data_IF_755637341799
#
_entry.id   IF_755637341799
#
_cell.length_a   1.000
_cell.length_b   1.000
_cell.length_c   1.000
_cell.angle_alpha   90.00
_cell.angle_beta   90.00
_cell.angle_gamma   90.00
#
_symmetry.space_group_name_H-M   'P 1'
#
loop_
_entity.id
_entity.type
_entity.pdbx_description
1 polymer ?
#
# COMPACT_ATOMS: atom_id res chain seq x y z
N UNK A 1 3.56 -2.93 24.08
CA UNK A 1 2.81 -3.82 23.04
C UNK A 1 3.05 -2.15 22.25
N UNK A 2 3.92 -2.08 21.31
CA UNK A 2 3.44 -1.23 20.39
C UNK A 2 2.47 -2.17 19.57
N UNK A 3 1.18 -2.08 19.74
CA UNK A 3 0.32 -2.71 18.80
C UNK A 3 0.21 -1.99 17.43
N UNK A 4 0.52 -3.23 16.42
CA UNK A 4 0.03 -2.63 14.88
C UNK A 4 -1.18 -1.46 14.83
N UNK A 5 -0.89 -0.29 15.87
CA UNK A 5 -2.30 0.79 15.83
C UNK A 5 -2.60 0.78 14.57
N UNK A 6 -3.50 0.36 14.12
CA UNK A 6 -4.43 0.07 12.49
C UNK A 6 -4.54 1.51 12.10
N UNK A 7 -3.98 1.97 10.86
CA UNK A 7 -4.06 2.84 10.47
C UNK A 7 -5.21 3.18 9.96
N UNK A 8 -5.93 4.58 10.60
CA UNK A 8 -7.22 4.88 10.88
C UNK A 8 -7.83 4.45 9.32
N UNK A 9 -9.26 4.46 9.30
CA UNK A 9 -9.93 4.92 7.85
C UNK A 9 -9.30 6.11 7.10
N UNK A 10 -9.39 5.99 6.34
CA UNK A 10 -9.24 7.12 5.18
C UNK A 10 -10.58 7.93 4.90
N UNK A 11 -10.13 9.28 5.15
CA UNK A 11 -11.26 10.23 4.76
C UNK A 11 -11.27 10.38 2.84
N UNK A 12 -12.25 9.54 2.47
CA UNK A 12 -12.58 10.24 1.20
C UNK A 12 -12.64 11.44 0.30
N UNK A 13 -12.17 11.63 -0.79
CA UNK A 13 -12.97 13.10 -1.22
C UNK A 13 -12.65 12.77 -3.02
N UNK A 14 -12.68 13.69 -3.86
CA UNK A 14 -12.39 13.26 -5.27
C UNK A 14 -11.07 13.48 -5.65
N UNK A 15 -10.28 13.06 -6.13
CA UNK A 15 -8.90 13.42 -6.99
C UNK A 15 -8.80 15.04 -8.31
N UNK A 16 -8.01 15.66 -7.72
CA UNK A 16 -8.39 16.45 -9.07
C UNK A 16 -7.68 16.57 -10.31
N UNK A 17 -8.54 16.41 -11.24
CA UNK A 17 -7.96 16.13 -12.51
C UNK A 17 -8.02 17.11 -13.57
N UNK A 18 -8.26 17.03 -14.64
CA UNK A 18 -8.41 18.27 -15.88
C UNK A 18 -9.95 17.86 -16.28
N UNK A 19 -10.33 18.68 -17.04
CA UNK A 19 -11.71 18.60 -17.29
C UNK A 19 -12.57 17.58 -18.11
N UNK A 20 -11.22 17.13 -18.88
CA UNK A 20 -11.49 16.20 -19.94
C UNK A 20 -11.38 14.33 -19.20
N UNK A 21 -11.65 14.36 -18.12
CA UNK A 21 -11.39 13.18 -17.16
C UNK A 21 -13.12 13.34 -16.60
N UNK A 22 -13.97 13.93 -16.79
CA UNK A 22 -15.15 13.81 -16.45
C UNK A 22 -15.20 13.94 -15.06
N UNK A 23 -14.86 13.87 -14.25
CA UNK A 23 -14.63 13.71 -12.40
C UNK A 23 -14.66 15.23 -12.10
N UNK A 24 -16.67 15.17 -11.72
CA UNK A 24 -17.06 16.40 -10.89
C UNK A 24 -16.15 16.76 -9.76
N UNK A 25 -16.09 17.56 -9.24
CA UNK A 25 -15.62 18.25 -8.05
C UNK A 25 -16.76 18.73 -6.96
N UNK A 26 -17.68 18.96 -7.73
CA UNK A 26 -19.17 19.11 -7.14
C UNK A 26 -19.89 18.04 -6.56
N UNK A 27 -19.47 17.11 -4.89
CA UNK A 27 -20.14 16.02 -4.97
C UNK A 27 -21.36 16.54 -3.63
N UNK A 28 -22.56 15.72 -3.71
CA UNK A 28 -23.05 15.78 -2.97
C UNK A 28 -23.17 14.44 -1.93
N UNK A 29 -21.32 14.15 -1.97
CA UNK A 29 -20.91 13.17 -1.06
C UNK A 29 -21.54 11.37 -1.57
N UNK A 30 -21.72 11.15 -2.30
CA UNK A 30 -22.33 9.86 -2.86
C UNK A 30 -21.48 9.28 -4.13
N UNK A 31 -20.22 10.44 -4.87
CA UNK A 31 -19.71 9.72 -5.97
C UNK A 31 -18.32 8.86 -5.42
N UNK A 32 -18.27 7.77 -4.30
CA UNK A 32 -16.85 7.77 -3.62
C UNK A 32 -16.91 6.34 -3.88
N UNK A 33 -16.05 5.30 -3.97
CA UNK A 33 -15.71 4.02 -3.71
C UNK A 33 -16.07 4.17 -2.02
N UNK A 34 -16.76 2.28 -1.62
CA UNK A 34 -16.40 2.23 -0.28
C UNK A 34 -15.36 2.01 0.62
N UNK A 35 -14.70 2.48 1.00
CA UNK A 35 -13.02 2.05 2.27
C UNK A 35 -13.24 0.30 2.17
N UNK A 36 -14.23 0.19 2.45
CA UNK A 36 -14.11 -1.70 2.86
C UNK A 36 -14.50 -2.50 1.63
N UNK A 37 -14.27 -1.86 0.21
CA UNK A 37 -14.32 -2.61 -1.09
C UNK A 37 -13.23 -2.27 -1.36
N UNK A 38 -12.08 -1.17 -1.45
CA UNK A 38 -10.81 -1.09 -1.85
C UNK A 38 -10.04 -1.81 -0.68
N UNK A 39 -10.46 -1.64 0.61
CA UNK A 39 -9.58 -2.92 1.38
C UNK A 39 -10.05 -4.54 1.28
N UNK A 40 -11.04 -4.71 0.14
CA UNK A 40 -11.16 -6.16 -0.07
C UNK A 40 -10.10 -6.50 -1.42
N UNK A 41 -9.90 -5.65 -2.00
CA UNK A 41 -8.80 -5.77 -3.05
C UNK A 41 -7.85 -5.68 -2.41
N UNK A 42 -6.92 -4.55 -1.77
CA UNK A 42 -6.04 -4.44 -0.80
C UNK A 42 -5.37 -6.10 -0.27
N UNK A 43 -6.26 -6.52 0.07
CA UNK A 43 -6.25 -7.76 1.11
C UNK A 43 -6.37 -9.32 0.44
N UNK A 44 -6.90 -9.23 -0.98
CA UNK A 44 -6.67 -10.27 -1.76
C UNK A 44 -5.80 -10.16 -3.10
N UNK A 45 -5.24 -8.78 -3.23
CA UNK A 45 -4.02 -9.03 -4.35
C UNK A 45 -3.41 -9.46 -3.77
N UNK A 46 -2.31 -10.55 -5.09
CA UNK A 46 -1.50 -11.12 -4.89
C UNK A 46 -0.01 -10.46 -4.57
N UNK A 47 0.27 -9.11 -5.50
CA UNK A 47 1.38 -9.02 -5.90
C UNK A 47 1.13 -7.37 -5.38
N UNK A 48 1.88 -6.63 -4.74
CA UNK A 48 2.11 -5.05 -4.55
C UNK A 48 3.28 -4.36 -5.80
N UNK A 49 3.11 -3.81 -6.41
CA UNK A 49 3.87 -2.87 -7.27
C UNK A 49 4.69 -1.57 -6.13
N UNK A 50 6.01 -1.84 -5.47
CA UNK A 50 6.53 -0.94 -4.93
C UNK A 50 7.09 -0.15 -5.80
N UNK A 51 6.86 1.31 -5.94
CA UNK A 51 8.08 2.49 -6.44
C UNK A 51 8.73 3.28 -5.78
N UNK A 52 10.10 2.94 -5.43
CA UNK A 52 11.21 3.52 -4.51
C UNK A 52 11.95 4.62 -5.43
N UNK A 53 12.94 5.98 -4.55
CA UNK A 53 13.59 6.24 -5.66
C UNK A 53 15.20 6.57 -5.44
N UNK A 54 15.82 6.31 -5.99
CA UNK A 54 17.03 5.89 -5.47
C UNK A 54 17.95 7.14 -5.13
N UNK A 55 18.59 7.33 -4.43
CA UNK A 55 19.69 8.13 -4.12
C UNK A 55 19.96 9.54 -4.87
N UNK A 56 20.16 9.11 -6.51
CA UNK A 56 20.31 10.17 -7.59
C UNK A 56 19.00 10.71 -8.19
N UNK A 57 17.77 10.13 -7.82
CA UNK A 57 16.82 10.74 -8.26
C UNK A 57 15.98 9.92 -8.88
N UNK A 58 16.79 8.72 -9.68
CA UNK A 58 15.77 8.17 -10.34
C UNK A 58 14.45 7.12 -10.04
N UNK A 59 13.44 6.69 -10.44
CA UNK A 59 12.58 5.82 -9.98
C UNK A 59 12.95 4.20 -10.38
N UNK A 60 12.06 3.52 -9.19
CA UNK A 60 12.47 1.92 -9.26
C UNK A 60 11.33 2.04 -8.92
N UNK A 61 11.05 0.15 -9.65
CA UNK A 61 9.53 0.00 -9.54
C UNK A 61 10.29 -1.84 -9.42
N UNK A 62 9.31 -2.44 -8.87
CA UNK A 62 9.37 -3.66 -8.63
C UNK A 62 8.61 -4.21 -7.84
N UNK A 63 7.70 -5.74 -7.70
CA UNK A 63 6.89 -6.24 -7.56
C UNK A 63 7.42 -6.55 -5.80
N UNK A 64 6.62 -6.75 -4.81
CA UNK A 64 6.82 -7.28 -3.65
C UNK A 64 5.59 -8.26 -3.08
N UNK A 65 5.68 -9.19 -2.12
CA UNK A 65 4.77 -10.09 -2.03
C UNK A 65 4.71 -9.10 -0.19
N UNK A 66 3.10 -9.01 -0.27
CA UNK A 66 2.59 -9.02 1.36
C UNK A 66 1.45 -9.35 1.85
N UNK A 67 1.20 -8.88 3.24
CA UNK A 67 0.07 -9.65 3.54
C UNK A 67 -0.80 -8.06 4.29
N UNK A 68 -1.48 -7.58 4.20
CA UNK A 68 -2.96 -6.97 5.17
C UNK A 68 -3.02 -6.76 6.36
N UNK A 69 -2.94 -6.41 7.86
CA UNK A 69 -3.08 -6.82 8.79
C UNK A 69 -3.60 -5.67 9.60
N UNK A 70 -4.87 -5.62 10.25
CA UNK A 70 -5.25 -4.54 10.85
C UNK A 70 -5.07 -3.48 10.24
N UNK A 71 -5.27 -3.09 8.45
CA UNK A 71 -5.69 -2.40 7.65
C UNK A 71 -4.19 -1.98 6.60
N UNK A 72 -2.90 -2.52 7.30
CA UNK A 72 -1.30 -2.39 7.01
C UNK A 72 -0.69 -2.98 6.21
N UNK A 73 -0.32 -2.59 5.03
CA UNK A 73 0.58 -4.06 3.95
C UNK A 73 1.76 -3.88 5.07
N UNK A 74 2.25 -5.04 5.21
CA UNK A 74 2.97 -5.79 5.71
C UNK A 74 4.24 -6.50 4.12
N UNK A 75 5.29 -5.98 4.09
CA UNK A 75 5.86 -6.96 3.24
C UNK A 75 7.28 -6.97 3.28
N UNK A 76 8.29 -7.79 2.85
CA UNK A 76 9.85 -7.84 3.13
C UNK A 76 10.70 -8.00 2.31
N UNK A 77 11.56 -7.14 2.28
CA UNK A 77 12.75 -6.68 1.11
C UNK A 77 14.15 -7.50 1.71
N UNK A 78 15.03 -8.16 1.33
CA UNK A 78 16.40 -7.72 1.24
C UNK A 78 17.34 -6.44 1.03
N UNK A 79 18.13 -6.26 2.27
CA UNK A 79 18.38 -5.01 2.62
C UNK A 79 19.38 -4.76 1.42
N UNK A 80 19.82 -5.51 1.07
CA UNK A 80 21.09 -5.17 -0.06
C UNK A 80 20.38 -5.07 -1.82
N UNK A 81 18.98 -5.30 -2.01
CA UNK A 81 18.41 -4.54 -3.03
C UNK A 81 18.70 -3.55 -3.13
N UNK A 82 17.52 -3.25 -4.45
CA UNK A 82 17.92 -1.79 -4.81
C UNK A 82 16.59 -1.32 -4.31
N UNK A 83 15.59 -1.54 -3.92
CA UNK A 83 14.33 -1.19 -3.33
C UNK A 83 14.88 -0.85 -1.65
N UNK A 84 15.53 -2.19 -1.11
CA UNK A 84 16.03 -1.93 0.39
C UNK A 84 16.95 -1.68 0.59
N UNK A 85 17.59 -0.49 -0.04
CA UNK A 85 18.57 0.42 -0.04
C UNK A 85 17.73 1.41 -0.42
N UNK A 86 17.21 1.95 -1.19
CA UNK A 86 16.32 2.69 -1.44
C UNK A 86 15.77 3.26 -0.09
N UNK A 87 14.74 2.36 0.42
CA UNK A 87 14.00 2.31 1.63
C UNK A 87 14.78 2.59 2.47
N UNK A 88 16.01 2.24 2.64
CA UNK A 88 16.92 2.66 4.27
C UNK A 88 17.34 3.78 4.23
N UNK A 89 17.42 4.57 3.34
CA UNK A 89 17.87 6.25 2.59
C UNK A 89 16.67 7.31 3.04
N UNK A 90 15.63 6.71 2.29
CA UNK A 90 14.76 7.25 1.59
C UNK A 90 13.28 6.33 1.89
N UNK A 91 12.40 6.59 3.12
CA UNK A 91 11.43 5.73 3.37
C UNK A 91 9.97 6.25 2.41
N UNK A 92 9.94 6.88 1.56
CA UNK A 92 9.45 7.31 0.94
C UNK A 92 8.84 6.24 -0.33
N UNK A 93 7.87 6.10 -0.60
CA UNK A 93 6.96 5.21 -1.70
C UNK A 93 6.19 5.45 -2.07
N UNK A 94 5.72 4.80 -3.25
CA UNK A 94 4.34 4.44 -3.93
C UNK A 94 3.89 2.90 -4.24
N UNK A 95 2.57 2.17 -3.67
CA UNK A 95 2.65 1.20 -4.03
C UNK A 95 1.23 0.92 -4.21
N UNK A 96 1.19 0.14 -5.44
CA UNK A 96 0.15 0.05 -6.15
C UNK A 96 -0.26 -1.50 -6.47
N UNK A 97 -1.85 -2.09 -6.90
CA UNK A 97 -1.78 -3.23 -6.94
C UNK A 97 -1.55 -3.88 -8.06
N UNK A 98 -2.10 -5.16 -8.77
CA UNK A 98 -1.83 -5.45 -10.14
C UNK A 98 -2.53 -5.42 -10.86
N UNK A 99 -3.65 -4.90 -10.61
CA UNK A 99 -5.23 -4.88 -11.26
C UNK A 99 -5.16 -3.05 -11.99
N UNK A 100 -5.53 -2.90 -13.40
CA UNK A 100 -5.64 -1.42 -13.93
C UNK A 100 -7.08 -1.19 -14.12
N UNK A 101 -7.80 -2.47 -13.44
CA UNK A 101 -9.39 -2.09 -13.46
C UNK A 101 -9.84 -1.50 -12.00
N UNK A 102 -9.60 -2.60 -11.25
CA UNK A 102 -9.90 -2.54 -9.82
C UNK A 102 -8.56 -1.28 -8.81
N UNK A 103 -8.40 -0.07 -9.06
CA UNK A 103 -7.13 0.30 -8.88
C UNK A 103 -6.76 0.69 -7.21
N UNK A 104 -5.96 0.73 -6.78
CA UNK A 104 -5.45 1.40 -5.48
C UNK A 104 -3.73 1.75 -5.58
N UNK A 105 -3.70 2.82 -5.50
CA UNK A 105 -2.60 3.40 -5.33
C UNK A 105 -2.15 4.21 -4.02
N UNK A 106 -1.11 3.48 -3.17
CA UNK A 106 -0.84 4.20 -1.93
C UNK A 106 0.15 5.50 -2.02
N UNK A 107 0.28 6.36 -1.73
CA UNK A 107 1.26 6.92 -1.56
C UNK A 107 1.82 7.07 0.23
N UNK A 108 3.21 7.07 0.34
CA UNK A 108 3.26 7.22 1.72
C UNK A 108 4.90 6.96 2.41
N UNK A 109 5.22 6.39 3.86
CA UNK A 109 6.65 6.38 3.69
C UNK A 109 6.11 4.62 4.73
N UNK A 110 7.33 4.42 4.51
CA UNK A 110 7.33 2.74 5.31
C UNK A 110 8.34 2.96 5.81
N UNK A 111 7.79 2.07 7.68
CA UNK A 111 8.76 2.08 8.65
C UNK A 111 9.12 0.73 8.96
N UNK A 112 10.30 0.06 9.35
CA UNK A 112 11.22 -1.32 9.69
C UNK A 112 9.70 -1.37 10.99
N UNK A 113 9.26 -2.97 10.72
CA UNK A 113 8.30 -3.54 11.41
C UNK A 113 9.45 -5.02 12.29
N UNK A 114 9.24 -4.78 13.16
CA UNK A 114 10.31 -4.96 14.37
C UNK A 114 9.45 -5.66 15.93
N UNK A 115 8.38 -5.37 15.90
CA UNK A 115 7.91 -5.99 17.11
C UNK A 115 7.41 -7.56 17.31
N UNK A 116 8.10 -8.38 17.86
CA UNK A 116 8.25 -9.74 17.64
C UNK A 116 7.12 -10.69 17.87
N UNK A 117 5.81 -9.92 18.72
CA UNK A 117 4.25 -10.93 18.94
C UNK A 117 3.78 -10.46 17.35
N UNK A 118 3.86 -9.57 16.58
CA UNK A 118 3.28 -9.01 15.15
C UNK A 118 3.92 -9.80 14.42
N UNK A 119 5.36 -9.75 14.12
CA UNK A 119 5.66 -10.63 13.47
C UNK A 119 5.49 -12.03 13.54
N UNK A 120 5.00 -12.44 14.52
CA UNK A 120 4.75 -13.94 13.89
C UNK A 120 3.26 -14.30 13.42
N UNK A 121 1.98 -13.31 13.80
CA UNK A 121 1.09 -12.63 12.86
C UNK A 121 1.51 -12.48 11.35
N UNK A 122 2.46 -11.84 10.97
CA UNK A 122 2.83 -11.42 9.49
C UNK A 122 3.15 -13.02 9.15
N UNK A 123 4.19 -14.01 9.96
CA UNK A 123 4.75 -14.82 9.15
C UNK A 123 3.38 -15.91 8.97
N UNK A 124 2.34 -16.03 9.85
CA UNK A 124 1.21 -17.33 10.04
C UNK A 124 0.62 -16.64 8.45
N UNK A 125 -0.02 -15.32 8.29
CA UNK A 125 -0.32 -14.57 7.28
C UNK A 125 -0.12 -14.99 5.92
N UNK A 126 1.70 -14.91 5.72
CA UNK A 126 2.46 -15.03 4.72
C UNK A 126 2.24 -16.52 4.48
N UNK A 127 2.77 -17.40 4.99
CA UNK A 127 2.57 -18.68 5.06
C UNK A 127 1.26 -18.97 4.64
N UNK A 128 -0.10 -18.89 5.13
CA UNK A 128 -1.14 -18.92 4.40
C UNK A 128 -1.35 -18.48 3.17
N UNK A 129 -1.22 -17.24 2.65
CA UNK A 129 -1.10 -16.56 1.25
C UNK A 129 -0.31 -17.10 0.69
N UNK A 130 0.70 -17.39 0.38
CA UNK A 130 1.65 -17.44 -0.18
C UNK A 130 2.22 -19.18 -0.46
N UNK A 131 2.09 -20.05 0.86
CA UNK A 131 2.65 -21.28 1.01
C UNK A 131 3.95 -20.88 1.29
N UNK A 132 4.89 -19.87 1.41
CA UNK A 132 6.46 -19.61 1.74
C UNK A 132 6.83 -19.19 3.43
N UNK A 133 6.65 -19.54 4.41
CA UNK A 133 7.09 -19.33 5.83
C UNK A 133 8.97 -18.16 5.61
N UNK A 134 8.26 -16.76 5.71
CA UNK A 134 9.65 -16.12 6.16
C UNK A 134 10.49 -16.39 7.26
N UNK A 135 11.76 -15.83 7.56
CA UNK A 135 12.17 -16.04 8.28
C UNK A 135 12.43 -14.42 8.80
N UNK A 136 12.06 -13.75 10.00
CA UNK A 136 11.72 -12.51 10.39
C UNK A 136 13.03 -11.84 10.55
N UNK A 137 13.87 -13.14 11.55
CA UNK A 137 15.04 -12.70 12.11
C UNK A 137 16.45 -13.41 11.22
N UNK A 138 15.66 -13.36 9.69
CA UNK A 138 17.41 -12.57 8.26
C UNK A 138 17.40 -11.24 8.80
N UNK A 139 19.15 -11.21 9.01
CA UNK A 139 19.37 -10.59 9.53
C UNK A 139 19.34 -9.65 7.79
N UNK A 140 20.05 -9.99 6.96
CA UNK A 140 19.59 -9.68 5.31
C UNK A 140 18.77 -9.43 5.30
N UNK A 141 17.22 -9.43 5.55
CA UNK A 141 16.21 -9.22 5.32
C UNK A 141 15.39 -7.63 6.14
N UNK A 142 14.79 -7.13 5.52
CA UNK A 142 13.59 -6.47 6.70
C UNK A 142 12.49 -6.31 6.16
N UNK A 143 11.32 -6.32 7.24
CA UNK A 143 9.77 -6.24 7.28
C UNK A 143 9.63 -4.93 7.53
N UNK A 144 8.56 -4.49 6.62
CA UNK A 144 8.34 -3.06 6.31
C UNK A 144 6.58 -2.99 6.72
N UNK A 145 6.35 -1.78 7.43
CA UNK A 145 5.28 -1.72 7.53
C UNK A 145 4.61 -0.17 6.42
N UNK A 146 3.68 -0.10 5.71
CA UNK A 146 3.19 0.65 4.76
C UNK A 146 2.31 1.93 5.98
N UNK A 147 2.97 3.13 5.86
CA UNK A 147 2.08 4.36 6.60
C UNK A 147 1.16 5.30 5.25
N UNK A 148 -0.35 4.97 5.01
CA UNK A 148 -0.02 5.97 3.85
C UNK A 148 -0.51 6.92 4.32
N UNK A 149 -0.43 7.99 3.40
CA UNK A 149 -0.61 9.57 3.30
C UNK A 149 -1.39 9.81 2.88
N UNK A 150 -1.54 9.73 1.18
CA UNK A 150 -2.86 9.97 0.17
C UNK A 150 -2.64 8.63 -0.34
N UNK A 151 -4.30 8.35 -1.01
CA UNK A 151 -4.21 7.53 -1.89
C UNK A 151 -5.09 8.00 -3.14
N UNK A 152 -4.86 6.66 -3.83
CA UNK A 152 -5.91 6.84 -5.60
C UNK A 152 -6.95 5.88 -5.69
N UNK A 153 -8.04 5.57 -5.76
CA UNK A 153 -8.77 4.36 -6.60
C UNK A 153 -9.89 4.46 -7.12
N UNK A 154 -9.82 3.81 -8.03
CA UNK A 154 -11.03 3.88 -9.52
C UNK A 154 -11.59 2.66 -9.79
N UNK A 155 -12.28 2.06 -10.29
CA UNK A 155 -13.05 1.41 -11.39
C UNK A 155 -12.37 2.02 -12.56
N UNK A 156 -12.18 0.77 -13.56
CA UNK A 156 -12.00 1.43 -14.84
C UNK A 156 -13.40 1.43 -15.63
N UNK A 157 -13.85 0.89 -15.55
CA UNK A 157 -15.39 0.54 -16.15
C UNK A 157 -16.72 1.52 -15.47
N UNK A 158 -16.25 2.40 -14.16
CA UNK A 158 -16.99 3.27 -13.93
C UNK A 158 -16.21 4.78 -13.45
N UNK A 159 -15.14 5.15 -14.25
CA UNK A 159 -14.13 5.79 -13.45
C UNK A 159 -14.85 7.09 -12.98
N UNK A 160 -15.42 7.59 -13.73
CA UNK A 160 -16.01 8.91 -13.48
C UNK A 160 -16.59 8.73 -12.12
N UNK A 161 -17.39 7.83 -11.48
CA UNK A 161 -18.06 8.11 -10.41
C UNK A 161 -17.35 7.37 -9.50
N UNK A 162 -16.28 6.52 -9.78
CA UNK A 162 -15.44 5.91 -8.70
C UNK A 162 -13.90 6.47 -8.27
N UNK A 163 -14.07 7.36 -8.95
CA UNK A 163 -12.71 7.45 -8.98
C UNK A 163 -12.51 8.46 -7.41
N UNK A 164 -11.68 7.69 -6.31
CA UNK A 164 -11.49 8.83 -5.07
C UNK A 164 -10.60 8.79 -5.08
N UNK A 165 -10.20 10.00 -3.84
CA UNK A 165 -8.91 9.88 -3.29
C UNK A 165 -9.11 9.73 -2.22
N UNK A 166 -8.48 9.40 -1.46
CA UNK A 166 -8.21 9.33 0.09
C UNK A 166 -6.75 9.70 0.94
N UNK A 167 -7.65 10.41 2.20
CA UNK A 167 -6.61 10.75 2.91
C UNK A 167 -6.78 10.28 4.43
N UNK A 168 -5.54 10.00 5.24
CA UNK A 168 -5.28 9.83 6.01
C UNK A 168 -4.84 11.19 7.38
N UNK A 169 -5.39 11.09 8.40
CA UNK A 169 -5.23 12.33 9.04
C UNK A 169 -4.06 11.30 10.58
#
# INVERSE_FOLDING_TARGET
MENVNGVPEPVPDRPWMGVGYGISQDGDGTANLPWSEVMAWFTTSRSYWLATTRSDGRPHVMPVWGVVIDGVLLFSTSRDSRKGRNLAERPECVIHLESGDDVLILEGIVEEFRDPLALEKYVDAYEAKYQFRPDPSDPGSSTYALRPKVGFSWREVAFEASATRWRWR
#
